data_IF_918460612274
#
_entry.id   IF_918460612274
#
_cell.length_a   1.000
_cell.length_b   1.000
_cell.length_c   1.000
_cell.angle_alpha   90.00
_cell.angle_beta   90.00
_cell.angle_gamma   90.00
#
_symmetry.space_group_name_H-M   'P 1'
#
loop_
_entity.id
_entity.type
_entity.pdbx_description
1 polymer ?
#
# COMPACT_ATOMS: atom_id res chain seq x y z
N UNK A 1 -31.46 29.79 -5.17
CA UNK A 1 -30.73 28.94 -6.55
C UNK A 1 -29.72 28.51 -5.68
N UNK A 2 -30.03 26.92 -5.44
CA UNK A 2 -28.49 26.20 -5.33
C UNK A 2 -28.07 25.04 -6.82
N UNK A 3 -26.89 25.90 -6.90
CA UNK A 3 -26.17 25.24 -8.03
C UNK A 3 -25.79 23.81 -7.63
N UNK A 4 -26.86 23.09 -8.28
CA UNK A 4 -26.36 21.38 -8.60
C UNK A 4 -24.63 21.38 -9.28
N UNK A 5 -23.81 21.30 -8.73
CA UNK A 5 -22.68 20.18 -9.26
C UNK A 5 -22.95 19.07 -9.42
N UNK A 6 -23.54 18.77 -10.48
CA UNK A 6 -23.38 17.30 -11.11
C UNK A 6 -21.87 16.90 -11.14
N UNK A 7 -21.17 16.65 -10.28
CA UNK A 7 -19.69 15.58 -10.29
C UNK A 7 -20.13 14.66 -11.50
N UNK A 8 -19.57 14.79 -12.42
CA UNK A 8 -19.81 13.56 -13.13
C UNK A 8 -18.53 12.31 -12.66
N UNK A 9 -18.53 12.43 -11.29
CA UNK A 9 -17.52 11.97 -10.80
C UNK A 9 -17.98 9.91 -10.88
N UNK A 10 -17.91 8.89 -11.88
CA UNK A 10 -18.02 7.97 -11.35
C UNK A 10 -17.06 7.06 -9.96
N UNK A 11 -17.38 6.94 -9.22
CA UNK A 11 -16.05 6.39 -8.14
C UNK A 11 -15.61 4.94 -8.75
N UNK A 12 -14.28 5.19 -8.87
CA UNK A 12 -13.77 3.74 -8.85
C UNK A 12 -13.94 2.64 -7.34
N UNK A 13 -14.46 1.92 -8.08
CA UNK A 13 -15.17 0.97 -6.82
C UNK A 13 -14.65 -0.69 -7.64
N UNK A 14 -14.28 -1.42 -6.80
CA UNK A 14 -13.62 -3.02 -6.90
C UNK A 14 -14.89 -3.58 -7.19
N UNK A 15 -14.85 -4.53 -8.23
CA UNK A 15 -15.49 -5.77 -8.18
C UNK A 15 -16.49 -6.51 -7.33
N UNK A 16 -15.39 -6.83 -6.27
CA UNK A 16 -15.63 -7.49 -5.26
C UNK A 16 -16.10 -6.98 -4.28
N UNK A 17 -16.19 -5.68 -4.28
CA UNK A 17 -16.75 -4.73 -3.10
C UNK A 17 -18.56 -5.23 -3.25
N UNK A 18 -19.40 -5.32 -2.00
CA UNK A 18 -20.89 -5.05 -2.19
C UNK A 18 -21.38 -3.34 -2.85
N UNK A 19 -22.20 -3.55 -3.72
CA UNK A 19 -22.68 -2.15 -4.27
C UNK A 19 -23.34 -1.33 -3.31
N UNK A 20 -23.49 -1.50 -2.20
CA UNK A 20 -24.18 -1.22 -1.25
C UNK A 20 -23.10 -0.43 -0.26
N UNK A 21 -21.85 -0.55 -0.11
CA UNK A 21 -21.16 -0.41 0.66
C UNK A 21 -19.98 0.73 -0.39
N UNK A 22 -19.60 1.92 -0.75
CA UNK A 22 -18.67 2.47 -0.95
C UNK A 22 -17.23 2.34 -0.35
N UNK A 23 -16.09 0.94 -0.93
CA UNK A 23 -15.32 0.74 -0.14
C UNK A 23 -13.98 1.56 -0.69
N UNK A 24 -13.28 2.43 0.24
CA UNK A 24 -11.95 3.28 0.08
C UNK A 24 -10.97 2.48 -0.25
N UNK A 25 -10.29 2.62 -1.82
CA UNK A 25 -9.16 2.28 -2.25
C UNK A 25 -8.00 3.05 -1.50
N UNK A 26 -6.77 1.88 -1.06
CA UNK A 26 -6.07 2.39 -0.33
C UNK A 26 -4.97 3.56 -1.62
N UNK A 27 -5.02 2.99 -2.56
CA UNK A 27 -4.05 3.89 -4.13
C UNK A 27 -4.43 2.93 -5.17
N UNK A 28 -4.81 4.50 -5.99
CA UNK A 28 -4.64 4.05 -7.47
C UNK A 28 -3.79 4.32 -8.65
N UNK A 29 -3.36 4.18 -10.09
CA UNK A 29 -2.86 4.46 -10.36
C UNK A 29 -3.00 3.94 -11.93
N UNK A 30 -2.19 5.05 -13.43
CA UNK A 30 -2.32 4.77 -14.03
C UNK A 30 -1.51 3.48 -14.38
N UNK A 31 -0.96 2.51 -15.10
CA UNK A 31 0.24 1.81 -15.61
C UNK A 31 0.58 2.44 -16.30
N UNK A 32 1.56 3.19 -16.53
CA UNK A 32 2.17 3.74 -17.69
C UNK A 32 1.83 4.82 -18.53
N UNK A 33 1.78 4.60 -19.88
CA UNK A 33 0.62 5.24 -20.95
C UNK A 33 -0.58 4.59 -21.51
N UNK A 34 -0.64 3.05 -21.11
CA UNK A 34 -1.78 2.75 -20.62
C UNK A 34 -3.32 2.94 -20.45
N UNK A 35 -4.38 2.44 -20.87
CA UNK A 35 -5.71 2.58 -19.92
C UNK A 35 -5.62 1.79 -18.88
N UNK A 36 -4.92 0.71 -18.70
CA UNK A 36 -4.43 -0.07 -17.08
C UNK A 36 -4.65 1.14 -15.81
N UNK A 37 -5.04 0.36 -15.01
CA UNK A 37 -5.52 1.01 -14.02
C UNK A 37 -4.83 0.13 -12.67
N UNK A 38 -3.58 0.33 -12.12
CA UNK A 38 -3.25 -0.22 -10.79
C UNK A 38 -3.81 0.13 -9.15
N UNK A 39 -4.47 -0.85 -8.48
CA UNK A 39 -5.28 -0.52 -7.29
C UNK A 39 -4.67 -1.13 -6.19
N UNK A 40 -5.10 -0.40 -4.82
CA UNK A 40 -4.62 -1.44 -3.59
C UNK A 40 -5.77 -0.81 -3.36
N UNK A 41 -6.02 -2.59 -2.23
CA UNK A 41 -7.48 -2.59 -1.44
C UNK A 41 -7.29 -3.55 -0.98
N UNK A 42 -7.42 -3.76 0.77
CA UNK A 42 -7.03 -4.33 1.27
C UNK A 42 -6.23 -5.00 1.73
N UNK A 43 -4.87 -4.31 1.21
CA UNK A 43 -3.44 -4.53 1.14
C UNK A 43 -3.29 -5.48 -0.11
N UNK A 44 -3.84 -5.61 -0.93
CA UNK A 44 -3.73 -6.63 -2.17
C UNK A 44 -3.54 -5.35 -3.57
N UNK A 45 -2.91 -5.90 -4.78
CA UNK A 45 -2.70 -5.35 -5.85
C UNK A 45 -3.80 -6.20 -6.59
N UNK A 46 -4.19 -4.97 -7.21
CA UNK A 46 -6.00 -5.44 -8.41
C UNK A 46 -5.37 -4.32 -9.40
N UNK A 47 -5.25 -5.29 -10.57
CA UNK A 47 -5.40 -4.76 -12.38
C UNK A 47 -6.48 -4.83 -12.92
N UNK A 48 -6.65 -3.54 -13.30
CA UNK A 48 -8.12 -3.13 -14.49
C UNK A 48 -7.46 -2.85 -15.69
N UNK A 49 -7.71 -3.98 -16.72
CA UNK A 49 -7.32 -3.46 -18.52
C UNK A 49 -7.47 -2.53 -18.79
N UNK A 50 -8.85 -1.45 -18.24
CA UNK A 50 -9.64 -0.70 -19.15
C UNK A 50 -10.11 0.06 -17.85
N UNK A 51 -10.78 1.43 -17.83
CA UNK A 51 -11.70 2.51 -17.16
C UNK A 51 -13.20 1.67 -17.81
N UNK A 52 -12.97 0.91 -18.58
CA UNK A 52 -14.46 0.24 -19.42
C UNK A 52 -14.73 -0.79 -19.00
N UNK A 53 -14.35 -1.76 -18.69
CA UNK A 53 -14.07 -2.98 -17.59
C UNK A 53 -14.40 -2.62 -16.44
N UNK A 54 -15.56 -3.73 -15.88
CA UNK A 54 -16.03 -4.11 -14.68
C UNK A 54 -15.35 -4.84 -13.80
N UNK A 55 -14.36 -5.90 -14.56
CA UNK A 55 -13.54 -6.91 -13.89
C UNK A 55 -12.09 -6.47 -13.28
N UNK A 56 -11.83 -7.08 -12.22
CA UNK A 56 -10.70 -6.47 -11.78
C UNK A 56 -10.15 -7.70 -11.40
N UNK A 57 -8.49 -7.78 -11.52
CA UNK A 57 -7.65 -8.62 -11.27
C UNK A 57 -6.98 -9.01 -10.65
N UNK A 58 -7.27 -9.36 -9.26
CA UNK A 58 -6.17 -9.56 -8.31
C UNK A 58 -5.04 -10.08 -8.62
N UNK A 59 -4.23 -9.67 -7.84
CA UNK A 59 -2.78 -9.80 -8.36
C UNK A 59 -1.74 -10.43 -7.32
N UNK A 60 -2.05 -9.76 -5.78
CA UNK A 60 -1.51 -10.37 -4.65
C UNK A 60 -3.00 -11.07 -3.49
N UNK A 61 -2.11 -11.73 -3.29
CA UNK A 61 -3.66 -12.94 -2.39
C UNK A 61 -2.63 -12.81 -0.34
N UNK A 62 -1.73 -12.22 -0.49
CA UNK A 62 -1.33 -12.43 1.24
C UNK A 62 -1.24 -11.13 1.91
N UNK A 63 -2.36 -9.88 0.77
CA UNK A 63 -2.68 -8.64 1.99
C UNK A 63 -3.67 -9.31 3.01
N UNK A 64 -2.89 -8.34 4.11
CA UNK A 64 -3.89 -8.55 5.62
C UNK A 64 -3.68 -7.14 6.36
N UNK A 65 -4.73 -6.70 6.55
CA UNK A 65 -5.03 -5.21 6.97
C UNK A 65 -4.14 -5.13 8.41
N UNK A 66 -3.40 -3.93 8.43
CA UNK A 66 -2.75 -3.61 9.77
C UNK A 66 -1.95 -4.47 10.08
N UNK A 67 -1.30 -5.27 8.89
CA UNK A 67 0.10 -6.24 9.29
C UNK A 67 0.53 -6.72 7.95
N UNK A 68 0.07 -6.83 6.97
CA UNK A 68 1.18 -7.39 5.57
C UNK A 68 0.18 -6.23 4.42
N UNK A 69 1.17 -5.60 3.71
CA UNK A 69 1.21 -4.36 2.78
C UNK A 69 1.71 -4.70 1.73
N UNK A 70 0.74 -4.78 0.65
CA UNK A 70 1.58 -5.19 -1.06
C UNK A 70 1.74 -3.69 -1.64
N UNK A 71 2.40 -3.21 -2.01
CA UNK A 71 2.66 -2.29 -2.61
C UNK A 71 2.17 -0.59 -2.78
N UNK A 72 2.12 -1.10 -0.96
CA UNK A 72 2.18 0.83 -0.56
C UNK A 72 2.78 0.34 0.86
N UNK A 73 3.58 1.84 1.35
CA UNK A 73 4.59 1.30 2.14
C UNK A 73 3.21 1.29 3.47
N UNK A 74 4.33 0.70 4.80
CA UNK A 74 3.38 0.88 5.98
C UNK A 74 3.76 1.72 6.71
N UNK A 75 3.34 2.15 8.22
CA UNK A 75 3.50 3.43 8.54
C UNK A 75 5.26 3.86 8.50
N UNK A 76 6.23 3.03 8.71
CA UNK A 76 7.37 3.69 9.13
C UNK A 76 8.58 4.05 7.32
N UNK A 77 7.67 2.87 6.37
CA UNK A 77 8.31 3.58 5.30
C UNK A 77 7.66 4.31 4.47
N UNK A 78 6.56 4.89 4.79
CA UNK A 78 6.23 5.80 4.50
C UNK A 78 6.15 7.41 5.29
N UNK A 79 6.44 7.03 6.16
CA UNK A 79 7.32 8.58 7.00
C UNK A 79 9.04 8.92 6.81
N UNK A 80 9.38 7.72 6.94
CA UNK A 80 11.08 7.97 7.09
C UNK A 80 11.52 7.72 6.12
N UNK A 81 11.36 6.26 5.45
CA UNK A 81 12.35 5.55 4.78
C UNK A 81 11.76 5.70 3.22
N UNK A 82 10.71 5.88 2.48
CA UNK A 82 10.28 5.89 1.21
C UNK A 82 9.85 7.33 0.85
N UNK A 83 9.27 7.94 2.00
CA UNK A 83 8.36 9.23 2.22
C UNK A 83 7.73 9.37 0.74
N UNK A 84 6.85 8.47 -0.10
CA UNK A 84 6.08 8.48 -0.99
C UNK A 84 5.04 7.55 -0.21
N UNK A 85 3.49 7.64 -0.92
CA UNK A 85 2.63 6.87 -0.62
C UNK A 85 2.52 5.22 -1.46
N UNK A 86 3.51 5.34 -2.32
CA UNK A 86 3.75 3.90 -2.94
C UNK A 86 4.92 3.05 -3.02
N UNK A 87 4.73 2.07 -2.98
CA UNK A 87 5.97 1.14 -2.82
C UNK A 87 5.79 -0.05 -4.13
N UNK A 88 5.49 0.40 -5.57
CA UNK A 88 5.01 0.12 -6.25
C UNK A 88 5.98 0.76 -7.53
N UNK A 89 5.94 0.24 -8.65
CA UNK A 89 6.87 0.87 -9.89
C UNK A 89 6.49 -0.22 -10.98
N UNK A 90 6.08 0.39 -12.00
CA UNK A 90 5.59 -0.46 -13.12
C UNK A 90 7.09 -0.40 -14.27
N UNK A 91 7.30 -1.64 -14.99
CA UNK A 91 8.77 -1.29 -16.32
C UNK A 91 7.74 -0.59 -17.17
N UNK A 92 9.13 0.17 -17.75
CA UNK A 92 8.67 1.31 -18.79
C UNK A 92 7.69 0.45 -20.09
N UNK A 93 8.12 -0.24 -20.49
CA UNK A 93 7.01 -1.29 -21.09
C UNK A 93 5.45 -1.73 -20.83
N UNK A 94 5.47 -1.42 -19.57
CA UNK A 94 3.97 -2.03 -18.86
C UNK A 94 4.18 -3.43 -18.91
N UNK A 95 4.65 -4.54 -18.97
CA UNK A 95 4.77 -6.19 -18.79
C UNK A 95 5.00 -6.63 -17.56
N UNK A 96 5.46 -5.54 -16.83
CA UNK A 96 6.22 -6.10 -14.85
C UNK A 96 5.85 -4.67 -14.35
N UNK A 97 6.01 -5.69 -13.35
CA UNK A 97 5.48 -4.45 -11.87
C UNK A 97 6.14 -5.06 -10.72
N UNK A 98 7.76 -4.12 -10.43
CA UNK A 98 8.09 -4.32 -9.12
C UNK A 98 7.53 -3.69 -7.89
N UNK A 99 6.81 -4.78 -7.20
CA UNK A 99 6.59 -3.94 -5.66
C UNK A 99 7.08 -4.73 -4.45
N UNK A 100 6.91 -3.41 -3.37
CA UNK A 100 7.55 -4.28 -2.08
C UNK A 100 6.26 -4.76 -1.52
N UNK A 101 6.50 -5.83 -0.17
CA UNK A 101 5.54 -6.09 0.62
C UNK A 101 6.10 -5.66 2.02
N UNK A 102 5.62 -5.33 2.76
CA UNK A 102 6.06 -4.66 4.44
C UNK A 102 4.96 -5.97 4.89
N UNK A 103 6.20 -6.62 5.64
CA UNK A 103 4.99 -7.39 7.11
C UNK A 103 5.87 -6.89 8.22
N UNK A 104 4.15 -6.31 8.87
CA UNK A 104 4.70 -5.42 10.50
C UNK A 104 4.14 -6.83 11.56
N UNK A 105 4.27 -8.05 11.22
CA UNK A 105 3.44 -9.12 11.92
C UNK A 105 4.22 -9.00 13.37
N UNK A 106 5.82 -9.06 13.51
CA UNK A 106 7.02 -8.68 14.75
C UNK A 106 6.88 -6.83 15.21
N UNK A 107 6.37 -6.30 14.55
CA UNK A 107 6.36 -4.64 14.85
C UNK A 107 5.51 -4.30 16.28
N UNK A 108 5.49 -3.71 17.29
CA UNK A 108 5.16 -3.29 18.18
C UNK A 108 3.90 -2.43 17.94
N UNK A 109 3.50 -2.49 18.42
CA UNK A 109 1.75 -1.56 18.28
C UNK A 109 1.63 -0.08 19.33
N UNK A 110 1.62 0.55 19.09
CA UNK A 110 1.25 1.85 19.63
C UNK A 110 -0.20 2.42 19.35
N UNK A 111 -0.80 2.43 20.98
CA UNK A 111 -2.49 3.03 21.04
C UNK A 111 -2.48 4.47 20.93
N UNK A 112 -3.24 4.98 20.76
CA UNK A 112 -3.37 6.19 21.15
C UNK A 112 -4.65 6.78 21.21
N UNK A 113 -5.49 7.40 22.21
CA UNK A 113 -6.64 8.06 21.95
C UNK A 113 -7.25 8.63 21.02
N UNK A 114 -8.50 8.39 20.56
CA UNK A 114 -9.21 8.69 19.50
C UNK A 114 -10.47 9.69 19.84
N UNK A 115 -10.54 10.83 20.23
CA UNK A 115 -11.16 11.80 20.42
C UNK A 115 -12.64 11.67 18.70
N UNK A 116 -13.69 11.36 19.23
CA UNK A 116 -14.57 11.70 17.99
C UNK A 116 -15.41 12.92 18.43
N UNK A 117 -15.51 13.58 17.69
CA UNK A 117 -15.96 14.98 18.03
C UNK A 117 -17.78 14.93 17.47
N UNK A 118 -17.83 13.62 17.05
CA UNK A 118 -19.77 13.15 17.17
C UNK A 118 -20.61 13.12 18.08
N UNK A 119 -20.50 13.37 19.32
CA UNK A 119 -21.10 13.38 20.67
C UNK A 119 -21.46 14.80 20.86
N UNK A 120 -20.51 15.77 20.69
CA UNK A 120 -20.30 17.12 21.23
C UNK A 120 -21.47 18.33 20.31
N UNK A 121 -21.19 17.75 18.70
CA UNK A 121 -22.45 19.12 18.22
C UNK A 121 -23.44 18.65 18.01
N UNK A 122 -23.85 17.04 18.04
CA UNK A 122 -25.12 16.71 17.54
C UNK A 122 -26.59 17.24 18.68
N UNK A 123 -26.44 17.55 19.54
CA UNK A 123 -27.44 17.92 20.88
C UNK A 123 -28.55 16.98 21.06
N UNK A 124 -27.84 15.39 20.48
CA UNK A 124 -28.77 13.94 20.62
C UNK A 124 -27.75 12.96 21.37
N UNK A 125 -27.97 13.16 23.23
CA UNK A 125 -27.46 12.49 23.84
C UNK A 125 -28.10 11.07 23.51
N UNK A 126 -27.83 10.39 23.36
CA UNK A 126 -28.08 9.07 23.93
C UNK A 126 -26.76 7.47 23.91
N UNK A 127 -25.81 8.28 23.80
CA UNK A 127 -24.83 7.07 24.12
C UNK A 127 -23.93 7.82 24.17
N UNK A 128 -23.78 9.10 25.61
CA UNK A 128 -22.16 9.35 25.78
C UNK A 128 -21.22 8.01 26.55
N UNK A 129 -20.09 7.89 25.40
CA UNK A 129 -19.20 6.80 25.50
C UNK A 129 -18.26 8.00 26.76
N UNK A 130 -18.22 7.46 28.11
CA UNK A 130 -17.65 7.99 29.09
C UNK A 130 -15.90 8.70 28.59
N UNK A 131 -15.44 7.66 28.12
CA UNK A 131 -13.98 7.63 27.62
C UNK A 131 -13.92 7.26 26.55
N UNK A 132 -12.67 7.85 25.73
CA UNK A 132 -12.39 7.95 24.12
C UNK A 132 -12.07 6.48 23.92
N UNK A 133 -12.35 6.16 22.69
CA UNK A 133 -11.85 5.26 21.97
C UNK A 133 -10.19 5.09 21.57
N UNK A 134 -9.64 4.36 21.35
CA UNK A 134 -8.51 4.11 20.97
C UNK A 134 -8.15 3.76 19.44
N UNK A 135 -7.15 4.14 19.16
CA UNK A 135 -6.70 3.18 18.08
C UNK A 135 -5.30 2.69 17.71
N UNK A 136 -5.04 2.09 17.20
CA UNK A 136 -3.68 1.52 16.80
C UNK A 136 -3.22 1.23 15.50
N UNK A 137 -1.83 1.84 15.73
CA UNK A 137 -1.25 2.03 14.53
C UNK A 137 0.62 0.74 14.53
N UNK A 138 0.94 0.41 14.00
CA UNK A 138 2.28 -0.81 13.67
C UNK A 138 3.24 0.28 13.95
N UNK A 139 4.01 0.33 15.23
CA UNK A 139 5.20 1.21 15.09
C UNK A 139 6.34 1.01 16.06
N UNK A 140 7.22 1.00 15.15
CA UNK A 140 8.64 0.41 15.80
C UNK A 140 9.21 1.21 16.71
N UNK A 141 9.72 0.93 18.00
CA UNK A 141 10.38 1.53 18.96
C UNK A 141 11.66 1.57 18.67
N UNK A 142 12.91 2.43 19.55
CA UNK A 142 14.71 2.73 18.96
C UNK A 142 14.74 0.83 20.20
N UNK A 143 15.44 0.09 19.05
CA UNK A 143 15.48 -1.48 19.53
C UNK A 143 14.92 -2.44 19.64
N UNK A 144 13.65 -2.13 19.16
CA UNK A 144 12.22 -3.37 18.54
C UNK A 144 12.63 -3.66 16.95
N UNK A 145 11.72 -4.80 16.72
CA UNK A 145 11.98 -5.34 15.70
C UNK A 145 11.17 -4.37 14.55
N UNK A 146 12.26 -4.20 13.96
CA UNK A 146 11.08 -3.15 12.00
C UNK A 146 10.34 -4.22 11.08
N UNK A 147 9.54 -4.08 10.20
CA UNK A 147 8.77 -4.49 9.40
C UNK A 147 10.02 -5.62 8.53
N UNK A 148 9.93 -6.57 8.55
CA UNK A 148 10.54 -7.47 7.36
C UNK A 148 9.95 -7.10 5.96
N UNK A 149 10.71 -6.77 5.34
CA UNK A 149 10.07 -6.12 3.56
C UNK A 149 11.08 -7.30 2.90
N UNK A 150 10.32 -7.23 1.84
CA UNK A 150 10.19 -8.57 0.56
C UNK A 150 10.26 -7.87 -1.29
N UNK A 151 11.03 -7.38 -1.64
CA UNK A 151 10.16 -6.91 -2.97
C UNK A 151 10.85 -8.39 -3.87
N UNK A 152 9.12 -7.61 -4.78
CA UNK A 152 8.82 -8.88 -5.67
C UNK A 152 8.59 -8.01 -7.32
N UNK A 153 9.17 -8.92 -8.53
CA UNK A 153 9.00 -8.67 -9.66
C UNK A 153 7.28 -9.75 -10.27
N UNK A 154 6.54 -8.91 -10.64
CA UNK A 154 5.25 -9.43 -11.25
C UNK A 154 5.26 -9.84 -13.05
N UNK A 155 4.88 -10.59 -13.03
CA UNK A 155 4.99 -10.38 -14.81
C UNK A 155 3.44 -10.17 -15.06
N UNK A 156 2.82 -9.22 -15.82
CA UNK A 156 1.59 -8.81 -16.07
C UNK A 156 0.82 -8.82 -17.62
N UNK A 157 1.64 -10.10 -18.46
CA UNK A 157 1.50 -9.92 -19.68
C UNK A 157 0.37 -11.08 -19.64
N UNK A 158 0.38 -12.24 -18.74
CA UNK A 158 -0.26 -13.14 -18.64
C UNK A 158 -1.48 -13.19 -17.37
N UNK A 159 -2.02 -12.26 -17.18
CA UNK A 159 -3.01 -12.35 -16.09
C UNK A 159 -3.74 -13.30 -15.51
N UNK A 160 -3.80 -14.70 -16.23
CA UNK A 160 -4.23 -16.04 -15.90
C UNK A 160 -3.36 -16.99 -14.96
N UNK A 161 -2.38 -17.14 -15.66
CA UNK A 161 -0.98 -17.28 -14.90
C UNK A 161 0.15 -16.41 -14.40
N UNK A 162 -0.33 -15.88 -13.56
CA UNK A 162 0.44 -15.00 -12.59
C UNK A 162 1.60 -15.29 -12.00
N UNK A 163 3.12 -14.94 -12.66
CA UNK A 163 4.34 -15.11 -12.54
C UNK A 163 4.83 -14.05 -11.43
N UNK A 164 5.56 -14.21 -10.20
CA UNK A 164 5.86 -13.60 -9.40
C UNK A 164 7.53 -14.17 -9.21
N UNK A 165 7.93 -13.73 -8.82
CA UNK A 165 9.61 -13.84 -8.69
C UNK A 165 10.83 -12.81 -7.16
N UNK A 166 10.96 -13.17 -6.86
CA UNK A 166 11.86 -12.49 -5.31
C UNK A 166 12.98 -11.84 -6.13
N UNK A 167 12.87 -11.00 -5.48
CA UNK A 167 14.33 -9.91 -6.02
C UNK A 167 15.20 -9.76 -5.02
N UNK A 168 16.72 -10.57 -5.44
CA UNK A 168 18.05 -10.29 -4.32
C UNK A 168 18.40 -9.39 -4.32
N UNK A 169 19.21 -9.01 -3.43
CA UNK A 169 20.17 -8.05 -3.50
C UNK A 169 21.16 -8.42 -4.64
N UNK A 170 22.15 -7.08 -5.45
CA UNK A 170 22.79 -7.48 -6.52
C UNK A 170 24.56 -8.22 -5.44
N UNK A 171 25.11 -9.15 -6.06
CA UNK A 171 26.04 -9.43 -5.41
C UNK A 171 27.48 -8.61 -4.51
N UNK A 172 27.15 -7.32 -5.32
CA UNK A 172 28.22 -6.26 -4.79
C UNK A 172 27.89 -5.62 -3.84
N UNK A 173 26.49 -5.75 -2.79
CA UNK A 173 26.03 -5.62 -1.78
C UNK A 173 25.85 -6.72 -1.21
N UNK A 174 26.48 -7.60 -1.18
CA UNK A 174 26.97 -8.79 -0.38
C UNK A 174 28.39 -8.98 0.64
N UNK A 175 27.85 -8.75 1.34
CA UNK A 175 29.64 -8.11 2.12
C UNK A 175 29.59 -6.58 2.66
N UNK A 176 29.00 -5.52 1.93
CA UNK A 176 29.36 -4.28 2.57
C UNK A 176 27.98 -4.14 3.89
N UNK A 177 27.27 -5.14 4.41
CA UNK A 177 26.39 -5.25 5.20
C UNK A 177 27.14 -5.19 6.49
N UNK A 178 28.38 -5.93 6.57
CA UNK A 178 29.09 -5.64 7.61
C UNK A 178 29.64 -4.46 8.39
N UNK A 179 29.98 -3.79 7.60
CA UNK A 179 30.59 -2.48 8.26
C UNK A 179 29.78 -1.11 8.15
N UNK A 180 28.15 -1.17 7.89
CA UNK A 180 27.59 -0.02 7.89
C UNK A 180 26.45 -0.08 9.05
N UNK A 181 26.08 1.24 9.72
CA UNK A 181 24.74 1.01 10.89
C UNK A 181 23.83 0.40 10.33
N UNK A 182 23.15 0.18 11.29
CA UNK A 182 21.67 -0.90 10.37
C UNK A 182 20.68 0.17 9.72
N UNK A 183 20.79 1.39 10.36
CA UNK A 183 19.92 2.53 9.20
C UNK A 183 20.52 2.56 7.95
N UNK A 184 21.50 2.66 7.63
CA UNK A 184 22.20 2.79 6.55
C UNK A 184 22.04 1.41 5.42
N UNK A 185 21.75 0.41 5.97
CA UNK A 185 21.72 -1.09 5.32
C UNK A 185 20.14 -1.36 4.69
N UNK A 186 19.19 -0.94 4.98
CA UNK A 186 17.86 -0.48 4.46
C UNK A 186 17.63 0.29 3.50
N UNK A 187 18.08 1.93 3.81
CA UNK A 187 17.80 2.76 2.54
C UNK A 187 18.66 2.35 1.63
N UNK A 188 20.00 1.43 1.65
CA UNK A 188 20.97 1.54 0.01
C UNK A 188 19.96 0.17 -0.57
N UNK A 189 19.01 -0.14 -0.74
CA UNK A 189 18.44 -0.85 -1.80
C UNK A 189 17.22 -0.40 -1.92
N UNK A 190 16.44 -0.07 -1.00
CA UNK A 190 15.60 1.37 -1.75
C UNK A 190 15.95 2.61 -2.26
N UNK A 191 16.70 3.21 -2.21
CA UNK A 191 17.41 4.52 -3.11
C UNK A 191 17.65 4.23 -4.24
N UNK A 192 17.72 2.87 -4.41
CA UNK A 192 18.40 2.40 -6.00
C UNK A 192 17.57 2.16 -6.48
N UNK A 193 16.75 1.62 -5.99
CA UNK A 193 15.08 1.49 -6.55
C UNK A 193 14.79 2.65 -7.49
N UNK A 194 14.57 3.68 -6.95
CA UNK A 194 14.08 5.27 -7.39
C UNK A 194 15.15 5.83 -8.78
N UNK A 195 15.99 4.61 -8.79
CA UNK A 195 16.97 5.04 -10.24
C UNK A 195 17.16 3.88 -10.55
N UNK A 196 16.17 2.47 -10.66
CA UNK A 196 15.60 1.73 -11.40
C UNK A 196 14.59 2.15 -12.38
N UNK A 197 15.25 2.63 -13.48
CA UNK A 197 14.28 2.50 -14.84
C UNK A 197 15.10 0.69 -14.90
N UNK A 198 13.18 0.07 -14.93
CA UNK A 198 13.91 -1.21 -15.27
C UNK A 198 13.44 -1.48 -16.85
N UNK A 199 15.08 -1.22 -17.12
CA UNK A 199 15.47 -1.72 -18.72
C UNK A 199 15.25 -3.01 -19.05
#
# INVERSE_FOLDING_TARGET
MRSSFSSHHIPLRLEQSPKTQPERLQYAKWLGHTNSLLMVFNNDLYLRQSPLFENDTRLTFTGKPDVIYNGIPDWLYQEDVLKNPEALWSSNDTTHILYATFNDSEVGLLNFPWFSTIPVLAGKSTHRTSFPSYRTVRYPTPGSSNPKVELYVLDITNITDLQRYIVTPPQALIGQSKNSSPHHRKTLIMIQCDTFLIC
#
